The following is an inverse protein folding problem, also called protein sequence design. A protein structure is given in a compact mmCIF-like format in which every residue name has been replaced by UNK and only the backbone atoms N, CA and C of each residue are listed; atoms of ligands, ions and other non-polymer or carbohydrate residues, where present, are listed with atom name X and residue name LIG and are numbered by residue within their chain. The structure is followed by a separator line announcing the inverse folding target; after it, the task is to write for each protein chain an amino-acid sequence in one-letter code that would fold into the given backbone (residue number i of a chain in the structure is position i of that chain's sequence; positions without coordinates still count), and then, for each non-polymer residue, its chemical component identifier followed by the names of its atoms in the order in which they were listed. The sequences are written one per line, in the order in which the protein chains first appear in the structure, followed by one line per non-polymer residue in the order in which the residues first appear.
data_IF_679307023163
#
_entry.id   IF_679307023163
#
_cell.length_a   1.000
_cell.length_b   1.000
_cell.length_c   1.000
_cell.angle_alpha   90.00
_cell.angle_beta   90.00
_cell.angle_gamma   90.00
#
_symmetry.space_group_name_H-M   'P 1'
#
loop_
_entity.id
_entity.type
_entity.pdbx_description
1 polymer ?
#
# COMPACT_ATOMS: atom_id res chain seq x y z
N UNK A 1 -15.27 10.27 27.56
CA UNK A 1 -15.88 9.10 26.45
C UNK A 1 -15.32 9.41 25.52
N UNK A 2 -14.44 9.11 24.98
CA UNK A 2 -13.13 9.18 23.72
C UNK A 2 -13.75 8.28 22.47
N UNK A 3 -13.61 8.88 21.57
CA UNK A 3 -14.12 8.41 20.21
C UNK A 3 -12.91 7.49 19.42
N UNK A 4 -12.93 6.50 19.53
CA UNK A 4 -12.28 5.42 18.66
C UNK A 4 -12.16 5.90 16.96
N UNK A 5 -11.29 5.59 16.34
CA UNK A 5 -11.32 6.25 14.77
C UNK A 5 -10.25 5.25 14.35
N UNK A 6 -11.07 4.18 13.73
CA UNK A 6 -9.90 3.10 12.79
C UNK A 6 -9.53 3.51 11.12
N UNK A 7 -8.57 3.53 11.03
CA UNK A 7 -7.36 3.92 9.42
C UNK A 7 -7.11 2.79 8.69
N UNK A 8 -6.76 2.62 7.58
CA UNK A 8 -6.32 1.85 6.68
C UNK A 8 -4.84 2.67 5.76
N UNK A 9 -4.11 1.18 6.09
CA UNK A 9 -2.67 1.57 5.45
C UNK A 9 -3.02 0.94 3.79
N UNK A 10 -1.96 1.47 2.99
CA UNK A 10 -1.90 0.69 1.95
C UNK A 10 -0.36 0.16 1.91
N UNK A 11 -0.20 -1.08 1.59
CA UNK A 11 1.46 -1.56 1.87
C UNK A 11 1.44 -2.43 0.26
N UNK A 12 2.70 -2.27 -0.12
CA UNK A 12 2.85 -2.99 -1.28
C UNK A 12 2.88 -4.66 -0.60
N UNK A 13 2.19 -5.53 -1.73
CA UNK A 13 2.38 -6.96 -1.77
C UNK A 13 2.78 -7.88 -2.95
N UNK A 14 2.86 -8.81 -3.28
CA UNK A 14 2.72 -9.81 -4.27
C UNK A 14 1.30 -10.14 -4.78
N UNK A 15 1.00 -10.02 -6.23
CA UNK A 15 -0.01 -9.92 -6.58
C UNK A 15 -0.86 -11.35 -6.51
N UNK A 16 -1.41 -11.64 -6.17
CA UNK A 16 -1.96 -13.30 -6.16
C UNK A 16 -1.75 -14.32 -7.36
N UNK A 17 -2.25 -13.71 -8.42
CA UNK A 17 -1.70 -13.77 -9.98
C UNK A 17 -0.63 -13.41 -10.36
N UNK A 18 0.25 -14.37 -10.53
CA UNK A 18 1.43 -14.23 -10.95
C UNK A 18 2.03 -14.26 -12.61
N UNK A 19 1.55 -13.91 -13.30
CA UNK A 19 1.59 -14.30 -14.58
C UNK A 19 3.20 -14.12 -14.98
N UNK A 20 3.64 -14.69 -16.06
CA UNK A 20 5.15 -14.91 -16.51
C UNK A 20 6.32 -15.43 -15.30
N UNK A 21 5.60 -15.06 -14.43
CA UNK A 21 7.00 -15.48 -12.90
C UNK A 21 7.07 -16.91 -13.11
N UNK A 22 6.30 -17.42 -13.44
CA UNK A 22 6.49 -19.02 -13.44
C UNK A 22 6.80 -19.66 -14.34
N UNK A 23 6.28 -18.92 -15.62
CA UNK A 23 6.93 -19.65 -16.78
C UNK A 23 8.03 -19.56 -17.71
N UNK A 24 8.94 -17.79 -16.76
CA UNK A 24 10.21 -17.22 -17.04
C UNK A 24 10.77 -17.20 -16.28
N UNK A 25 12.15 -17.49 -15.72
CA UNK A 25 12.76 -17.28 -14.92
C UNK A 25 13.06 -16.24 -14.36
N UNK A 26 12.43 -15.82 -14.00
CA UNK A 26 12.15 -13.75 -13.35
C UNK A 26 12.46 -14.18 -11.93
N UNK A 27 13.17 -12.88 -11.49
CA UNK A 27 13.42 -12.59 -10.06
C UNK A 27 12.53 -11.51 -9.41
N UNK A 28 12.05 -10.63 -10.29
CA UNK A 28 10.89 -9.97 -9.78
C UNK A 28 9.57 -10.40 -9.79
N UNK A 29 8.78 -10.25 -9.02
CA UNK A 29 7.36 -10.60 -8.64
C UNK A 29 6.92 -9.45 -9.18
N UNK A 30 5.25 -9.64 -9.86
CA UNK A 30 4.51 -8.86 -9.89
C UNK A 30 3.87 -8.26 -8.85
N UNK A 31 3.71 -6.86 -8.21
CA UNK A 31 3.33 -6.13 -7.07
C UNK A 31 1.88 -5.24 -7.42
N UNK A 32 1.50 -5.41 -6.24
CA UNK A 32 0.22 -4.84 -5.81
C UNK A 32 -0.37 -3.99 -4.45
N UNK A 33 -1.35 -3.52 -4.39
CA UNK A 33 -1.80 -2.96 -3.34
C UNK A 33 -2.01 -3.98 -2.03
N UNK A 34 -2.09 -3.87 -1.24
CA UNK A 34 -3.19 -4.66 -0.60
C UNK A 34 -3.37 -3.49 0.48
N UNK A 35 -4.67 -3.22 1.53
CA UNK A 35 -5.40 -2.40 2.15
C UNK A 35 -4.98 -3.44 3.42
N UNK A 36 -4.64 -2.84 4.66
CA UNK A 36 -4.51 -3.16 5.88
C UNK A 36 -5.01 -2.77 6.92
N UNK A 37 -6.28 -2.84 8.03
CA UNK A 37 -6.11 -2.11 9.25
C UNK A 37 -5.19 -1.62 9.83
N UNK A 38 -5.25 -0.14 10.06
CA UNK A 38 -3.82 0.14 11.13
C UNK A 38 -4.93 -0.08 12.38
N UNK A 39 -4.21 -0.16 13.40
CA UNK A 39 -4.68 -0.04 14.88
C UNK A 39 -4.98 0.95 15.52
N UNK A 40 -5.64 1.10 16.30
CA UNK A 40 -6.55 2.30 17.23
C UNK A 40 -5.62 3.66 17.36
N UNK A 41 -6.01 4.64 16.07
CA UNK A 41 -5.07 5.94 16.30
C UNK A 41 -5.41 6.61 17.55
N UNK A 42 -4.95 6.53 18.54
CA UNK A 42 -4.71 7.34 19.46
C UNK A 42 -6.48 7.66 20.46
N UNK A 43 -6.56 8.57 21.31
CA UNK A 43 -7.66 8.85 22.05
C UNK A 43 -7.90 10.21 21.53
N UNK A 44 -8.98 10.96 20.72
CA UNK A 44 -9.41 11.82 20.09
C UNK A 44 -9.39 12.76 21.07
N UNK A 45 -8.95 13.00 21.93
CA UNK A 45 -9.23 13.92 23.25
C UNK A 45 -9.20 15.37 22.97
N UNK A 46 -8.41 16.18 22.31
CA UNK A 46 -8.10 17.32 22.83
C UNK A 46 -8.43 18.24 21.35
N UNK A 47 -8.56 17.63 19.99
CA UNK A 47 -8.50 18.47 18.74
C UNK A 47 -9.86 18.47 18.31
N UNK A 48 -10.92 17.97 18.92
CA UNK A 48 -12.22 17.23 17.79
C UNK A 48 -11.88 16.40 17.14
N UNK A 49 -13.22 15.85 16.54
CA UNK A 49 -13.02 14.50 15.51
C UNK A 49 -12.79 15.32 14.33
N UNK A 50 -13.22 16.06 14.03
CA UNK A 50 -12.51 16.94 13.12
C UNK A 50 -11.18 17.11 12.48
N UNK A 51 -10.49 17.30 13.30
CA UNK A 51 -8.87 17.69 13.34
C UNK A 51 -8.37 15.97 13.00
N UNK A 52 -8.53 15.30 14.26
CA UNK A 52 -8.11 13.77 14.28
C UNK A 52 -8.65 13.04 12.91
N UNK A 53 -10.01 13.55 12.12
CA UNK A 53 -9.99 12.69 10.59
C UNK A 53 -9.09 13.60 9.69
N UNK A 54 -9.14 14.61 9.82
CA UNK A 54 -7.99 15.37 8.55
C UNK A 54 -6.67 14.91 8.97
N UNK A 55 -6.28 14.15 10.04
CA UNK A 55 -4.57 13.69 10.20
C UNK A 55 -4.72 12.58 9.62
N UNK A 56 -5.48 11.57 10.19
CA UNK A 56 -5.68 9.95 9.52
C UNK A 56 -6.10 10.09 8.29
N UNK A 57 -6.59 11.05 7.30
CA UNK A 57 -6.87 11.33 6.16
C UNK A 57 -5.08 11.55 5.04
N UNK A 58 -4.58 12.50 5.88
CA UNK A 58 -3.70 12.92 5.07
C UNK A 58 -2.99 11.79 5.31
N UNK A 59 -2.29 11.37 6.86
CA UNK A 59 -1.61 10.04 6.60
C UNK A 59 -1.74 8.85 5.50
N UNK A 60 -2.53 8.33 5.88
CA UNK A 60 -3.04 7.74 4.70
C UNK A 60 -2.90 7.59 2.86
N UNK A 61 -3.25 9.05 2.76
CA UNK A 61 -2.78 9.40 1.39
C UNK A 61 -1.29 9.08 1.79
N UNK A 62 -0.34 10.03 2.32
CA UNK A 62 0.89 9.59 1.87
C UNK A 62 0.89 8.52 2.12
N UNK A 63 0.83 7.50 2.91
CA UNK A 63 1.51 6.22 2.45
C UNK A 63 0.88 5.18 1.32
N UNK A 64 -0.27 5.87 0.87
CA UNK A 64 -0.91 5.52 -0.56
C UNK A 64 0.14 5.68 -1.33
N UNK A 65 0.76 7.24 -1.07
CA UNK A 65 1.38 7.68 -2.28
C UNK A 65 2.75 6.85 -2.27
N UNK A 66 3.46 6.40 -1.49
CA UNK A 66 4.57 6.18 -1.18
C UNK A 66 4.69 4.40 -1.53
N UNK A 67 3.63 3.75 -1.18
CA UNK A 67 3.32 2.38 -1.39
C UNK A 67 3.21 1.67 -2.84
N UNK A 68 2.38 3.04 -3.62
CA UNK A 68 1.74 3.41 -5.03
C UNK A 68 3.09 3.37 -6.07
N UNK A 69 4.11 4.43 -5.63
CA UNK A 69 5.26 4.21 -6.21
C UNK A 69 6.26 2.88 -6.54
N UNK A 70 6.33 2.54 -5.05
CA UNK A 70 6.96 1.06 -4.86
C UNK A 70 6.37 0.39 -6.02
N UNK A 71 5.30 0.05 -6.21
CA UNK A 71 4.08 -0.97 -6.62
C UNK A 71 4.35 -0.94 -8.51
N UNK A 72 4.67 0.36 -8.79
CA UNK A 72 4.60 0.82 -9.72
C UNK A 72 6.20 0.67 -10.32
N UNK A 73 7.12 1.33 -9.65
CA UNK A 73 8.41 1.11 -9.82
C UNK A 73 8.54 -0.76 -10.36
N UNK A 74 8.36 -1.11 -9.39
CA UNK A 74 9.00 -2.83 -9.17
C UNK A 74 7.49 -3.40 -9.82
N UNK A 75 6.98 -2.71 -10.71
CA UNK A 75 5.74 -3.52 -12.01
C UNK A 75 6.49 -2.96 -13.16
N UNK A 76 6.98 -1.81 -13.47
CA UNK A 76 7.95 -1.58 -14.56
C UNK A 76 9.58 -2.50 -14.81
N UNK A 77 10.08 -2.50 -13.53
CA UNK A 77 11.30 -3.58 -13.67
C UNK A 77 10.60 -4.98 -14.12
N UNK A 78 9.58 -5.24 -13.33
CA UNK A 78 9.04 -6.93 -13.77
C UNK A 78 8.82 -6.92 -15.33
N UNK A 79 7.99 -5.97 -16.15
CA UNK A 79 7.65 -5.74 -17.08
C UNK A 79 9.21 -5.70 -17.79
N UNK A 80 9.99 -5.19 -17.36
CA UNK A 80 11.48 -4.81 -18.48
C UNK A 80 12.27 -6.53 -18.36
N UNK A 81 11.67 -7.05 -17.53
CA UNK A 81 13.10 -8.41 -16.83
C UNK A 81 12.52 -9.24 -17.98
N UNK A 82 10.78 -9.54 -18.02
CA UNK A 82 10.00 -10.08 -18.80
C UNK A 82 10.28 -10.03 -20.54
N UNK A 83 10.58 -8.95 -20.88
CA UNK A 83 10.99 -8.26 -22.51
C UNK A 83 12.75 -8.77 -22.86
N UNK A 84 13.44 -8.92 -21.44
CA UNK A 84 14.46 -9.75 -21.72
C UNK A 84 14.64 -10.97 -21.59
N UNK A 85 14.08 -11.85 -20.69
CA UNK A 85 13.89 -12.79 -20.95
C UNK A 85 13.30 -13.92 -21.58
N UNK A 86 12.19 -13.10 -21.74
CA UNK A 86 11.05 -14.14 -22.76
C UNK A 86 10.55 -14.10 -24.13
#
# INVERSE_FOLDING_TARGET
MGISVSSCAFVPSSSPDQPYYYDCDMVTKKLTLKSTQMGELGDCDDGGIAECIIMTGILSTAILIVSGSVVLLGNTLHWSEYKLKC
#
